data_IF_835800934572
#
_entry.id   IF_835800934572
#
_cell.length_a   1.000
_cell.length_b   1.000
_cell.length_c   1.000
_cell.angle_alpha   90.00
_cell.angle_beta   90.00
_cell.angle_gamma   90.00
#
_symmetry.space_group_name_H-M   'P 1'
#
loop_
_entity.id
_entity.type
_entity.pdbx_description
1 polymer ?
#
# COMPACT_ATOMS: atom_id res chain seq x y z
N UNK A 1 13.69 50.73 26.92
CA UNK A 1 13.63 50.43 25.54
C UNK A 1 12.61 49.57 25.57
N UNK A 2 11.71 50.21 24.74
CA UNK A 2 10.56 49.62 24.07
C UNK A 2 10.37 49.14 22.35
N UNK A 3 10.54 47.75 21.97
CA UNK A 3 10.71 47.16 20.66
C UNK A 3 10.28 45.46 20.61
N UNK A 4 9.49 44.90 20.61
CA UNK A 4 8.63 44.40 18.96
C UNK A 4 9.48 44.15 18.80
N UNK A 5 8.95 42.17 18.54
CA UNK A 5 9.58 41.56 16.57
C UNK A 5 9.18 40.60 16.94
N UNK A 6 7.49 40.28 16.26
CA UNK A 6 7.15 38.74 15.86
C UNK A 6 7.69 38.23 14.71
N UNK A 7 7.44 37.01 14.61
CA UNK A 7 7.52 36.13 13.33
C UNK A 7 8.36 34.94 13.15
N UNK A 8 8.50 34.16 12.89
CA UNK A 8 8.41 33.47 11.45
C UNK A 8 8.82 31.75 11.64
N UNK A 9 7.75 31.09 11.49
CA UNK A 9 7.73 29.57 10.63
C UNK A 9 8.03 28.49 11.24
N UNK A 10 6.92 27.70 12.17
CA UNK A 10 7.24 26.03 12.25
C UNK A 10 5.82 25.75 12.55
N UNK A 11 5.14 25.37 11.06
CA UNK A 11 4.07 24.57 10.79
C UNK A 11 4.14 24.03 8.97
N UNK A 12 4.99 23.98 8.93
CA UNK A 12 4.81 23.01 7.56
C UNK A 12 4.97 21.34 7.40
N UNK A 13 5.42 20.85 8.95
CA UNK A 13 5.68 19.18 8.91
C UNK A 13 3.94 18.88 9.11
N UNK A 14 3.55 19.60 10.49
CA UNK A 14 2.15 19.28 10.77
C UNK A 14 0.72 18.66 9.43
N UNK A 15 0.57 19.88 8.86
CA UNK A 15 -0.20 20.60 7.68
C UNK A 15 0.22 19.20 6.53
N UNK A 16 1.51 18.64 5.69
CA UNK A 16 2.08 17.60 5.36
C UNK A 16 1.76 16.25 5.87
N UNK A 17 1.93 16.22 6.91
CA UNK A 17 1.63 14.94 7.40
C UNK A 17 -0.14 14.55 7.59
N UNK A 18 -0.78 15.85 8.12
CA UNK A 18 -2.18 15.94 8.14
C UNK A 18 -2.85 15.45 6.63
N UNK A 19 -2.54 15.79 5.45
CA UNK A 19 -2.55 15.62 4.29
C UNK A 19 -2.47 13.78 3.94
N UNK A 20 -1.10 13.60 3.95
CA UNK A 20 -1.10 12.20 3.98
C UNK A 20 -1.87 11.47 4.70
N UNK A 21 -2.01 11.72 6.18
CA UNK A 21 -3.07 10.97 6.85
C UNK A 21 -3.92 10.78 5.84
N UNK A 22 -4.84 12.40 5.66
CA UNK A 22 -6.18 12.42 4.73
C UNK A 22 -6.13 11.30 3.70
N UNK A 23 -5.27 11.42 2.86
CA UNK A 23 -4.93 10.93 1.38
C UNK A 23 -4.85 9.17 1.71
N UNK A 24 -4.26 8.74 3.20
CA UNK A 24 -4.44 7.09 3.82
C UNK A 24 -6.02 7.10 3.67
N UNK A 25 -6.64 7.44 4.74
CA UNK A 25 -7.87 7.34 4.61
C UNK A 25 -9.06 7.44 3.65
N UNK A 26 -8.45 8.24 2.81
CA UNK A 26 -9.32 8.11 1.36
C UNK A 26 -9.07 7.26 0.47
N UNK A 27 -7.55 6.38 0.20
CA UNK A 27 -7.64 5.36 0.21
C UNK A 27 -8.41 4.09 0.28
N UNK A 28 -8.42 4.24 1.84
CA UNK A 28 -8.58 2.93 2.70
C UNK A 28 -10.53 2.80 2.25
N UNK A 29 -11.12 4.11 2.19
CA UNK A 29 -12.36 4.35 2.17
C UNK A 29 -12.62 3.89 0.59
N UNK A 30 -12.29 4.41 -0.46
CA UNK A 30 -12.70 3.96 -2.09
C UNK A 30 -12.43 2.79 -1.69
N UNK A 31 -11.29 2.04 -1.04
CA UNK A 31 -11.57 0.18 -1.32
C UNK A 31 -12.09 -0.30 -0.61
N UNK A 32 -12.61 0.23 0.53
CA UNK A 32 -13.99 -0.54 0.93
C UNK A 32 -15.25 -0.36 0.41
N UNK A 33 -15.43 1.25 -0.28
CA UNK A 33 -16.75 1.57 -0.97
C UNK A 33 -16.64 0.55 -2.50
N UNK A 34 -15.83 -0.10 -3.06
CA UNK A 34 -15.55 -1.11 -4.30
C UNK A 34 -16.13 -2.34 -3.46
N UNK A 35 -15.76 -2.98 -2.80
CA UNK A 35 -16.35 -4.14 -1.54
C UNK A 35 -17.45 -3.84 -1.46
N UNK A 36 -17.87 -2.67 -1.16
CA UNK A 36 -19.37 -3.02 -0.59
C UNK A 36 -20.33 -3.08 -1.57
N UNK A 37 -19.89 -2.26 -2.82
CA UNK A 37 -20.75 -1.60 -4.00
C UNK A 37 -20.89 -3.11 -4.93
N UNK A 38 -19.74 -4.24 -4.76
CA UNK A 38 -20.04 -4.92 -5.50
C UNK A 38 -19.82 -6.66 -4.84
N UNK A 39 -19.50 -7.57 -5.02
CA UNK A 39 -19.98 -8.68 -4.80
C UNK A 39 -18.10 -9.30 -4.28
N UNK A 40 -16.87 -8.43 -4.66
CA UNK A 40 -15.75 -8.64 -4.73
C UNK A 40 -15.44 -9.15 -2.76
N UNK A 41 -14.99 -10.30 -2.67
CA UNK A 41 -14.33 -10.25 -1.38
C UNK A 41 -13.52 -9.53 -0.37
N UNK A 42 -12.52 -9.06 -1.38
CA UNK A 42 -11.44 -7.50 -1.14
C UNK A 42 -11.05 -7.11 -2.29
N UNK A 43 -10.20 -6.31 -1.87
CA UNK A 43 -10.19 -4.99 -2.93
C UNK A 43 -8.44 -4.39 -2.34
N UNK A 44 -7.42 -3.97 -3.59
CA UNK A 44 -6.89 -3.66 -3.07
C UNK A 44 -5.84 -2.90 -4.01
N UNK A 45 -4.79 -2.14 -3.52
CA UNK A 45 -4.33 -0.75 -4.45
C UNK A 45 -2.83 -1.40 -4.58
N UNK A 46 -2.41 -1.15 -5.45
CA UNK A 46 -0.75 -2.00 -5.82
C UNK A 46 -0.18 -0.62 -6.25
N UNK A 47 1.13 0.43 -6.22
CA UNK A 47 2.00 0.95 -6.82
C UNK A 47 2.80 0.33 -7.19
N UNK A 48 2.84 0.56 -8.66
CA UNK A 48 4.35 0.35 -9.54
C UNK A 48 5.07 1.44 -9.06
N UNK A 49 6.27 1.03 -8.48
CA UNK A 49 7.67 1.66 -8.60
C UNK A 49 8.94 0.84 -8.97
N UNK A 50 9.88 2.48 -9.37
CA UNK A 50 11.32 1.53 -10.16
C UNK A 50 11.90 1.15 -8.82
N UNK A 51 12.37 -0.11 -9.08
CA UNK A 51 13.32 -0.74 -8.16
C UNK A 51 14.75 -0.14 -7.86
N UNK A 52 15.28 0.06 -7.03
CA UNK A 52 16.68 0.63 -6.35
C UNK A 52 17.85 0.26 -6.80
N UNK A 53 18.28 0.51 -7.52
CA UNK A 53 19.42 -0.25 -7.98
C UNK A 53 20.12 -0.24 -7.17
N UNK A 54 21.39 -1.75 -6.60
CA UNK A 54 22.04 -1.54 -5.58
C UNK A 54 23.07 -0.59 -6.19
N UNK A 55 23.71 0.23 -5.57
CA UNK A 55 24.95 0.88 -5.60
C UNK A 55 26.42 0.31 -5.22
N UNK A 56 26.67 -0.67 -5.87
CA UNK A 56 28.11 -1.89 -5.15
C UNK A 56 28.19 -2.64 -6.31
N UNK A 57 29.59 -2.66 -6.78
CA UNK A 57 30.13 -4.30 -7.38
C UNK A 57 30.95 -3.68 -8.97
N UNK A 58 31.71 -3.60 -8.65
CA UNK A 58 32.70 -3.56 -10.05
C UNK A 58 32.10 -4.71 -11.12
N UNK A 59 31.61 -4.51 -12.40
CA UNK A 59 31.40 -4.95 -13.81
C UNK A 59 30.25 -5.75 -13.89
N UNK A 60 28.72 -5.42 -13.60
CA UNK A 60 27.76 -5.56 -14.33
C UNK A 60 27.57 -5.13 -15.29
N UNK A 61 27.54 -5.77 -16.53
CA UNK A 61 27.02 -5.20 -17.77
C UNK A 61 26.13 -4.84 -17.89
N UNK A 62 26.30 -3.18 -18.55
CA UNK A 62 25.20 -2.12 -18.52
C UNK A 62 24.53 -2.60 -20.05
N UNK A 63 23.06 -3.31 -19.17
CA UNK A 63 22.60 -4.19 -20.58
C UNK A 63 21.02 -4.67 -20.19
N UNK A 64 20.52 -5.49 -18.84
CA UNK A 64 19.64 -5.66 -18.39
C UNK A 64 18.58 -5.39 -17.74
N UNK A 65 19.49 -4.53 -17.11
CA UNK A 65 18.73 -3.79 -15.56
C UNK A 65 18.26 -2.58 -16.21
N UNK A 66 17.64 -2.20 -17.08
CA UNK A 66 16.57 -0.91 -17.83
C UNK A 66 15.40 -0.78 -16.59
N UNK A 67 15.45 -0.12 -15.65
CA UNK A 67 14.58 -0.12 -14.74
C UNK A 67 13.53 -1.09 -14.50
N UNK A 68 14.00 -1.87 -13.98
CA UNK A 68 12.47 -3.24 -13.37
C UNK A 68 11.56 -2.55 -12.76
N UNK A 69 10.60 -2.47 -12.76
CA UNK A 69 9.78 -2.02 -11.93
C UNK A 69 8.93 -3.01 -10.40
N UNK A 70 8.62 -2.75 -9.65
CA UNK A 70 8.19 -3.83 -8.43
C UNK A 70 6.46 -3.32 -7.87
N UNK A 71 6.01 -3.88 -7.63
CA UNK A 71 4.20 -4.08 -7.24
C UNK A 71 4.88 -3.79 -5.72
N UNK A 72 4.32 -2.34 -5.26
CA UNK A 72 4.49 -2.40 -3.51
C UNK A 72 3.09 -1.84 -3.00
N UNK A 73 2.76 -2.70 -1.91
CA UNK A 73 1.54 -2.81 -1.37
C UNK A 73 1.40 -1.14 -0.50
N UNK A 74 -0.39 -0.67 -1.05
CA UNK A 74 -0.05 0.31 -0.33
C UNK A 74 -1.52 0.18 0.59
N UNK A 75 -2.56 -0.23 0.18
CA UNK A 75 -3.45 -0.65 1.24
C UNK A 75 -4.38 -1.49 0.30
N UNK A 76 -5.37 -2.14 1.66
CA UNK A 76 -6.10 -3.11 0.77
C UNK A 76 -7.33 -3.27 1.62
N UNK A 77 -8.68 -3.14 1.61
CA UNK A 77 -9.62 -3.85 2.28
C UNK A 77 -10.47 -5.05 2.12
N UNK A 78 -10.24 -6.18 3.06
CA UNK A 78 -11.07 -7.32 2.48
C UNK A 78 -12.41 -7.68 3.61
N UNK A 79 -13.63 -7.44 3.35
CA UNK A 79 -14.99 -7.59 3.63
C UNK A 79 -15.00 -8.88 5.03
N UNK A 80 -15.26 -8.34 5.91
CA UNK A 80 -15.77 -9.28 7.03
C UNK A 80 -16.48 -10.14 6.70
N UNK A 81 -16.37 -11.56 7.16
CA UNK A 81 -17.58 -12.13 7.18
C UNK A 81 -18.70 -12.30 8.09
N UNK A 82 -20.37 -12.03 7.26
CA UNK A 82 -21.10 -11.99 8.25
C UNK A 82 -21.25 -12.91 9.50
N UNK A 83 -20.53 -13.79 9.25
CA UNK A 83 -20.83 -14.63 10.10
C UNK A 83 -19.96 -14.75 11.72
N UNK A 84 -19.81 -13.79 12.03
CA UNK A 84 -18.96 -13.51 13.56
C UNK A 84 -19.50 -13.98 14.60
N UNK A 85 -20.58 -14.22 14.23
CA UNK A 85 -22.14 -14.69 15.33
C UNK A 85 -21.90 -15.61 15.77
N UNK A 86 -21.40 -16.76 14.90
CA UNK A 86 -21.22 -18.07 15.49
C UNK A 86 -20.16 -18.76 14.92
N UNK A 87 -19.52 -19.21 15.66
CA UNK A 87 -18.12 -20.37 15.20
C UNK A 87 -16.80 -19.91 15.23
N UNK A 88 -16.20 -19.45 16.49
CA UNK A 88 -14.61 -19.95 17.32
C UNK A 88 -14.85 -21.04 16.52
N UNK A 89 -14.37 -21.81 15.26
CA UNK A 89 -14.26 -22.73 14.73
C UNK A 89 -12.85 -22.19 14.89
N UNK A 90 -11.86 -23.28 15.09
CA UNK A 90 -10.04 -22.38 15.42
C UNK A 90 -9.50 -23.01 14.33
N UNK A 91 -10.37 -22.43 12.54
CA UNK A 91 -9.94 -22.20 10.93
C UNK A 91 -9.66 -20.73 10.95
N UNK A 92 -8.14 -20.40 10.87
CA UNK A 92 -8.25 -18.90 10.05
C UNK A 92 -8.86 -19.10 8.46
N UNK A 93 -9.65 -17.82 7.93
CA UNK A 93 -10.07 -18.14 7.13
C UNK A 93 -8.65 -17.66 6.11
N UNK A 94 -8.97 -18.42 4.90
CA UNK A 94 -8.09 -18.81 3.82
C UNK A 94 -7.51 -17.60 3.00
N UNK A 95 -9.48 -17.14 3.02
CA UNK A 95 -8.88 -15.58 2.06
C UNK A 95 -7.67 -14.54 2.96
N UNK A 96 -8.51 -14.47 4.04
CA UNK A 96 -8.00 -13.28 4.98
C UNK A 96 -6.49 -13.95 5.31
N UNK A 97 -5.59 -14.70 5.53
CA UNK A 97 -4.75 -15.71 5.37
C UNK A 97 -3.41 -15.22 3.99
N UNK A 98 -4.57 -15.25 2.75
CA UNK A 98 -3.79 -14.70 1.17
C UNK A 98 -3.67 -13.01 1.60
N UNK A 99 -4.60 -12.56 1.94
CA UNK A 99 -4.74 -11.09 1.44
C UNK A 99 -3.51 -10.83 2.53
N UNK A 100 -3.03 -11.36 3.88
CA UNK A 100 -2.20 -10.86 4.74
C UNK A 100 -0.55 -11.26 4.03
N UNK A 101 -0.37 -12.04 3.99
CA UNK A 101 0.85 -12.60 3.04
C UNK A 101 0.62 -11.53 1.75
N UNK A 102 -0.26 -11.11 1.18
CA UNK A 102 0.02 -10.47 -0.21
C UNK A 102 -0.01 -9.14 0.02
N UNK A 103 -0.21 -8.70 1.59
CA UNK A 103 0.11 -6.89 1.88
C UNK A 103 2.10 -7.05 2.23
N UNK A 104 2.63 -8.15 2.28
CA UNK A 104 4.42 -8.09 2.69
C UNK A 104 4.68 -8.55 1.99
N UNK A 105 4.95 -9.88 0.89
CA UNK A 105 5.02 -9.40 0.09
C UNK A 105 5.73 -9.03 -1.29
N UNK A 106 6.64 -8.47 -1.71
CA UNK A 106 7.51 -7.96 -3.18
C UNK A 106 6.79 -8.60 -4.38
N UNK A 107 6.43 -8.14 -5.01
CA UNK A 107 5.98 -8.46 -6.42
C UNK A 107 7.03 -7.79 -7.45
N UNK A 108 7.60 -8.26 -8.90
CA UNK A 108 7.73 -7.61 -9.96
C UNK A 108 6.38 -7.53 -10.97
N UNK A 109 6.86 -6.62 -11.34
CA UNK A 109 6.27 -6.05 -12.46
C UNK A 109 5.96 -6.92 -13.95
N UNK A 110 5.37 -7.22 -14.10
CA UNK A 110 4.95 -8.50 -15.63
C UNK A 110 5.72 -9.86 -15.20
N UNK A 111 5.65 -10.16 -14.26
CA UNK A 111 6.10 -11.42 -14.03
C UNK A 111 5.15 -12.76 -13.31
N UNK A 112 4.10 -12.05 -13.83
CA UNK A 112 2.33 -12.51 -13.63
C UNK A 112 2.12 -13.25 -14.83
N UNK A 113 1.29 -14.26 -14.36
CA UNK A 113 0.67 -15.74 -15.40
C UNK A 113 -0.50 -14.94 -15.96
N UNK A 114 -0.99 -14.79 -16.83
CA UNK A 114 -2.35 -14.16 -17.50
C UNK A 114 -2.67 -15.65 -17.85
N UNK A 115 -3.92 -16.25 -17.52
CA UNK A 115 -5.17 -17.36 -18.13
C UNK A 115 -5.84 -16.75 -19.26
N UNK A 116 -5.40 -16.54 -20.44
CA UNK A 116 -6.20 -16.40 -21.63
C UNK A 116 -7.63 -17.83 -21.60
#
# INVERSE_FOLDING_TARGET
>A
MVGSGAAGGGGGGDHARSKEAAGMMALHEALRNVCLNSDWTYSVFWTIRPRPRCRGGNGCKVGDDNGSLMLMWEDGFCRPRMAECLEEMEGEDPVRKAFSKMSIQLYNYGEGWVLG
#
